data_IF_491096867475
#
_entry.id   IF_491096867475
#
_cell.length_a   1.000
_cell.length_b   1.000
_cell.length_c   1.000
_cell.angle_alpha   90.00
_cell.angle_beta   90.00
_cell.angle_gamma   90.00
#
_symmetry.space_group_name_H-M   'P 1'
#
loop_
_entity.id
_entity.type
_entity.pdbx_description
1 polymer ?
#
# COMPACT_ATOMS: atom_id res chain seq x y z
N UNK A 1 -48.39 -41.23 12.82
CA UNK A 1 -49.23 -40.81 13.89
C UNK A 1 -47.90 -39.79 14.95
N UNK A 2 -48.25 -38.90 15.25
CA UNK A 2 -47.55 -37.94 15.84
C UNK A 2 -46.34 -37.80 15.62
N UNK A 3 -45.79 -36.50 14.92
CA UNK A 3 -45.92 -35.31 15.27
C UNK A 3 -45.21 -34.93 16.41
N UNK A 4 -43.92 -33.90 16.22
CA UNK A 4 -43.74 -32.58 16.59
C UNK A 4 -42.44 -31.90 16.00
N UNK A 5 -42.05 -31.25 16.28
CA UNK A 5 -42.59 -29.85 16.05
C UNK A 5 -41.71 -28.90 16.09
N UNK A 6 -41.64 -27.92 14.83
CA UNK A 6 -40.63 -26.63 14.47
C UNK A 6 -40.25 -26.09 15.39
N UNK A 7 -38.73 -25.29 15.19
CA UNK A 7 -39.01 -24.17 15.83
C UNK A 7 -37.16 -23.35 14.79
N UNK A 8 -37.88 -23.03 14.11
CA UNK A 8 -36.79 -21.77 13.47
C UNK A 8 -36.78 -20.92 13.85
N UNK A 9 -35.63 -19.84 13.96
CA UNK A 9 -35.63 -18.72 14.55
C UNK A 9 -35.17 -17.63 13.43
N UNK A 10 -35.76 -16.67 12.73
CA UNK A 10 -35.47 -16.07 11.52
C UNK A 10 -35.45 -14.56 12.28
N UNK A 11 -34.50 -13.62 12.09
CA UNK A 11 -34.41 -12.62 12.80
C UNK A 11 -34.08 -11.55 11.28
N UNK A 12 -35.34 -10.34 11.64
CA UNK A 12 -35.58 -9.94 10.36
C UNK A 12 -35.44 -8.27 10.65
N UNK A 13 -34.53 -7.25 9.83
CA UNK A 13 -34.22 -6.09 10.84
C UNK A 13 -35.04 -5.46 9.32
N UNK A 14 -36.11 -4.84 9.33
CA UNK A 14 -36.74 -3.95 8.87
C UNK A 14 -37.66 -3.07 9.38
N UNK A 15 -37.35 -1.67 9.81
CA UNK A 15 -38.22 -0.60 9.94
C UNK A 15 -37.90 0.02 11.43
N UNK A 16 -37.12 1.34 10.92
CA UNK A 16 -37.41 2.60 11.26
C UNK A 16 -36.88 3.32 10.41
N UNK A 17 -37.38 4.31 9.41
CA UNK A 17 -37.34 5.42 8.63
C UNK A 17 -37.81 6.59 9.90
N UNK A 18 -37.14 7.57 9.90
CA UNK A 18 -37.26 8.53 10.23
C UNK A 18 -36.54 9.60 9.23
N UNK A 19 -38.13 10.15 8.78
CA UNK A 19 -38.25 11.59 7.91
C UNK A 19 -37.59 12.65 8.96
N UNK A 20 -36.73 13.27 8.52
CA UNK A 20 -36.38 15.39 9.27
C UNK A 20 -36.52 15.98 7.95
N UNK A 21 -37.71 16.60 7.79
CA UNK A 21 -37.98 17.63 7.07
C UNK A 21 -37.23 18.91 7.13
N UNK A 22 -36.44 19.21 6.17
CA UNK A 22 -36.11 21.15 6.29
C UNK A 22 -37.22 22.08 6.64
N UNK A 23 -36.99 23.03 6.78
CA UNK A 23 -37.13 24.34 5.80
C UNK A 23 -36.37 25.14 5.84
N UNK A 24 -36.38 25.79 4.31
CA UNK A 24 -35.40 26.89 3.97
C UNK A 24 -35.72 27.90 4.93
N UNK A 25 -35.03 28.71 4.89
CA UNK A 25 -35.41 30.43 5.22
C UNK A 25 -34.34 31.58 4.02
N UNK A 26 -34.95 31.99 3.00
CA UNK A 26 -34.52 33.07 2.51
C UNK A 26 -34.79 34.10 3.13
N UNK A 27 -33.74 35.44 2.95
CA UNK A 27 -34.06 36.63 2.91
C UNK A 27 -32.90 37.62 2.71
N UNK A 28 -32.32 37.78 1.44
CA UNK A 28 -31.34 39.47 1.10
C UNK A 28 -31.22 40.57 2.28
N UNK A 29 -30.07 40.74 2.21
CA UNK A 29 -29.93 42.48 1.48
C UNK A 29 -28.63 43.24 1.81
N UNK A 30 -27.76 43.81 1.45
CA UNK A 30 -27.36 44.98 0.98
C UNK A 30 -26.59 45.69 1.66
N UNK A 31 -25.36 46.15 0.74
CA UNK A 31 -24.31 46.82 1.35
C UNK A 31 -22.98 46.56 0.78
N UNK A 32 -22.82 47.49 -0.59
CA UNK A 32 -21.93 47.85 -1.61
C UNK A 32 -21.24 48.82 -0.35
N UNK A 33 -19.49 48.85 -0.36
CA UNK A 33 -18.97 49.87 -0.72
C UNK A 33 -17.01 49.72 0.02
N UNK A 34 -16.76 49.96 -1.36
CA UNK A 34 -15.48 49.96 -1.35
C UNK A 34 -14.95 51.08 -1.75
N UNK A 35 -13.84 51.44 -0.87
CA UNK A 35 -12.73 52.11 -1.41
C UNK A 35 -11.26 51.95 -1.09
N UNK A 36 -10.52 51.52 -1.94
CA UNK A 36 -8.96 51.59 -2.01
C UNK A 36 -8.17 52.00 -1.07
N UNK A 37 -6.85 51.73 -1.12
CA UNK A 37 -5.63 52.02 -0.58
C UNK A 37 -4.94 51.64 0.39
N UNK A 38 -4.13 50.46 0.20
CA UNK A 38 -2.66 50.52 0.98
C UNK A 38 -1.98 48.99 0.76
N UNK A 39 -1.17 48.88 -0.09
CA UNK A 39 -0.94 47.75 -0.05
C UNK A 39 1.06 47.80 -0.22
N UNK A 40 1.57 47.28 0.72
CA UNK A 40 3.14 46.81 1.34
C UNK A 40 3.08 45.89 -0.05
N UNK A 41 4.18 45.85 -0.85
CA UNK A 41 4.26 44.55 -1.55
C UNK A 41 5.71 43.40 -0.68
N UNK A 42 4.94 42.74 -0.43
CA UNK A 42 5.24 41.36 0.25
C UNK A 42 5.61 40.34 -1.19
N UNK A 43 6.93 40.57 -0.97
CA UNK A 43 7.64 39.37 -1.62
C UNK A 43 7.73 37.95 -0.96
N UNK A 44 6.96 37.40 -1.82
CA UNK A 44 6.58 35.83 -0.91
C UNK A 44 7.93 35.23 -1.46
N UNK A 45 8.79 35.17 -0.28
CA UNK A 45 9.96 33.88 0.03
C UNK A 45 9.13 32.07 -0.17
N UNK A 46 9.06 31.61 -1.23
CA UNK A 46 8.34 30.71 -1.57
C UNK A 46 9.96 29.66 -0.73
N UNK A 47 10.00 29.60 0.18
CA UNK A 47 10.59 28.23 0.37
C UNK A 47 9.55 27.37 1.22
N UNK A 48 10.49 26.30 -0.07
CA UNK A 48 9.84 25.32 -0.38
C UNK A 48 10.11 24.41 0.85
N UNK A 49 9.32 23.90 1.85
CA UNK A 49 9.67 22.96 3.05
C UNK A 49 10.18 21.93 2.86
N UNK A 50 11.78 21.87 2.75
CA UNK A 50 11.88 20.19 2.24
C UNK A 50 11.34 19.77 3.83
N UNK A 51 10.37 18.58 3.83
CA UNK A 51 10.72 17.78 4.86
C UNK A 51 11.36 17.31 5.14
N UNK A 52 12.47 17.10 6.03
CA UNK A 52 13.34 16.69 6.41
C UNK A 52 12.94 15.20 6.59
N UNK A 53 13.13 14.41 5.70
CA UNK A 53 13.53 12.62 5.55
C UNK A 53 14.63 12.97 7.09
N UNK A 54 14.79 12.78 8.37
CA UNK A 54 15.20 12.45 9.22
C UNK A 54 17.00 12.30 8.77
N UNK A 55 18.24 12.35 8.79
CA UNK A 55 18.99 11.88 8.15
C UNK A 55 19.78 10.20 9.04
N UNK A 56 19.06 9.32 8.57
CA UNK A 56 18.85 8.31 9.16
C UNK A 56 20.85 7.41 9.07
N UNK A 57 21.34 7.16 9.62
CA UNK A 57 22.58 6.50 9.83
C UNK A 57 22.21 5.49 8.72
N UNK A 58 23.74 4.97 8.03
CA UNK A 58 23.07 4.25 6.72
C UNK A 58 23.32 2.93 7.17
N UNK A 59 22.08 1.87 7.15
CA UNK A 59 21.53 0.52 7.69
C UNK A 59 22.83 0.12 7.99
N UNK A 60 23.29 -0.43 9.11
CA UNK A 60 24.30 -1.46 9.63
C UNK A 60 23.91 -2.47 9.99
N UNK A 61 24.22 -4.00 9.38
CA UNK A 61 24.09 -5.17 10.57
C UNK A 61 24.91 -4.99 11.39
N UNK A 62 24.50 -5.27 13.19
CA UNK A 62 24.84 -5.16 14.22
C UNK A 62 25.09 -7.14 14.15
N UNK A 63 26.16 -7.34 14.64
CA UNK A 63 26.98 -9.05 15.15
C UNK A 63 26.20 -9.33 16.56
N UNK A 64 25.03 -9.56 16.54
CA UNK A 64 23.98 -9.41 17.29
C UNK A 64 22.55 -10.47 17.17
N UNK A 65 22.02 -11.20 18.11
CA UNK A 65 20.37 -11.43 17.99
C UNK A 65 19.57 -9.75 17.86
N UNK A 66 18.60 -10.09 16.93
CA UNK A 66 17.73 -9.24 16.80
C UNK A 66 16.96 -9.40 17.76
N UNK A 67 16.54 -10.34 18.72
CA UNK A 67 15.75 -10.54 19.53
C UNK A 67 16.39 -9.96 21.16
N UNK A 68 16.98 -9.39 20.97
CA UNK A 68 17.72 -8.37 22.14
C UNK A 68 17.34 -7.21 22.46
N UNK A 69 16.61 -6.73 21.00
CA UNK A 69 16.11 -5.37 20.87
C UNK A 69 14.38 -5.61 20.48
N UNK A 70 13.94 -6.99 19.88
CA UNK A 70 12.42 -7.18 19.58
C UNK A 70 11.99 -8.43 20.02
N UNK A 71 10.72 -8.09 20.52
CA UNK A 71 9.74 -9.23 20.83
C UNK A 71 9.02 -9.92 19.78
N UNK A 72 9.34 -11.08 19.73
CA UNK A 72 8.25 -11.89 18.58
C UNK A 72 7.05 -12.44 18.96
N UNK A 73 6.24 -11.97 17.55
CA UNK A 73 4.91 -11.88 18.73
C UNK A 73 3.86 -13.19 17.44
N UNK A 74 4.12 -12.87 16.49
CA UNK A 74 3.34 -14.16 15.41
C UNK A 74 3.80 -14.20 14.01
N UNK A 75 3.82 -15.29 13.06
CA UNK A 75 4.17 -15.02 11.99
C UNK A 75 3.10 -14.72 11.11
N UNK A 76 3.35 -14.28 10.31
CA UNK A 76 2.01 -13.73 8.83
C UNK A 76 2.37 -13.80 7.36
N UNK A 77 1.78 -14.39 6.68
CA UNK A 77 1.72 -14.49 5.55
C UNK A 77 1.46 -13.62 4.44
N UNK A 78 2.40 -12.60 3.88
CA UNK A 78 2.48 -11.75 3.05
C UNK A 78 3.24 -12.12 1.90
N UNK A 79 2.86 -12.97 1.22
CA UNK A 79 3.44 -13.07 -0.13
C UNK A 79 4.47 -14.26 0.14
N UNK A 80 5.51 -14.11 1.49
CA UNK A 80 5.91 -15.33 1.89
C UNK A 80 5.32 -15.08 3.72
N UNK A 81 6.37 -16.27 4.42
CA UNK A 81 6.31 -16.27 6.11
C UNK A 81 7.08 -15.32 6.65
N UNK A 82 6.08 -13.90 7.15
CA UNK A 82 7.65 -12.79 8.31
C UNK A 82 7.01 -12.97 9.42
N UNK A 83 8.43 -13.03 10.28
CA UNK A 83 7.86 -12.61 11.47
C UNK A 83 8.03 -11.06 12.08
N UNK A 84 6.12 -11.34 12.92
CA UNK A 84 5.72 -9.92 13.36
C UNK A 84 6.56 -9.86 14.52
N UNK A 85 7.10 -8.60 15.09
CA UNK A 85 7.72 -8.28 16.67
C UNK A 85 7.22 -7.09 16.83
N UNK A 86 7.96 -6.81 18.61
CA UNK A 86 7.20 -5.43 18.93
C UNK A 86 8.66 -4.62 19.19
N UNK A 87 9.21 -3.40 18.93
CA UNK A 87 10.31 -3.00 19.74
C UNK A 87 10.36 -2.90 21.30
N UNK A 88 11.32 -3.24 22.13
CA UNK A 88 11.56 -3.21 23.51
C UNK A 88 12.22 -1.81 23.63
N UNK A 89 10.96 -0.74 22.94
CA UNK A 89 11.50 0.69 23.35
C UNK A 89 10.21 1.13 24.07
N UNK A 90 10.72 2.49 24.74
CA UNK A 90 9.32 3.43 25.04
C UNK A 90 8.00 3.80 24.19
N UNK A 91 8.35 4.04 23.22
CA UNK A 91 7.36 3.88 22.22
C UNK A 91 7.35 2.45 21.48
N UNK A 92 6.43 1.53 21.63
CA UNK A 92 6.33 0.14 21.10
C UNK A 92 5.72 0.33 19.48
N UNK A 93 6.57 -0.39 18.78
CA UNK A 93 6.24 -0.35 17.18
C UNK A 93 6.44 -1.38 16.53
N UNK A 94 4.96 -1.82 16.31
CA UNK A 94 5.32 -3.37 15.08
C UNK A 94 6.11 -2.94 14.53
N UNK A 95 7.25 -3.87 13.77
CA UNK A 95 8.16 -4.51 13.12
C UNK A 95 7.93 -5.76 12.08
N UNK A 96 8.59 -5.90 10.81
CA UNK A 96 8.62 -6.91 9.95
C UNK A 96 9.94 -7.67 10.27
N UNK A 97 9.92 -8.91 10.73
CA UNK A 97 11.85 -9.01 10.71
C UNK A 97 11.98 -10.80 9.70
N UNK A 98 12.72 -10.54 8.71
CA UNK A 98 12.63 -11.53 7.77
C UNK A 98 14.29 -11.80 8.25
N UNK A 99 14.37 -13.06 7.78
CA UNK A 99 15.96 -13.76 7.50
C UNK A 99 16.41 -14.23 6.50
N UNK A 100 17.73 -14.06 6.20
CA UNK A 100 18.40 -14.43 4.77
C UNK A 100 19.26 -14.90 5.00
N UNK A 101 19.81 -16.53 4.30
CA UNK A 101 20.73 -16.92 4.47
C UNK A 101 22.09 -16.20 4.65
N UNK A 102 23.01 -16.97 4.79
CA UNK A 102 24.34 -16.08 5.24
C UNK A 102 25.15 -16.24 3.58
N UNK A 103 24.60 -16.97 2.58
CA UNK A 103 25.01 -16.74 0.54
C UNK A 103 24.79 -15.33 0.39
N UNK A 104 23.18 -15.08 0.82
CA UNK A 104 22.90 -13.69 0.15
C UNK A 104 22.53 -12.38 1.15
N UNK A 105 23.49 -12.77 2.37
CA UNK A 105 23.41 -11.73 3.38
C UNK A 105 24.26 -10.18 2.54
N UNK A 106 25.16 -10.37 1.85
CA UNK A 106 25.71 -9.10 1.55
C UNK A 106 25.29 -8.66 0.65
N UNK A 107 24.53 -9.29 -0.16
CA UNK A 107 24.08 -8.67 -1.59
C UNK A 107 22.62 -8.20 -1.13
N UNK A 108 21.73 -8.76 -0.38
CA UNK A 108 20.58 -8.54 0.57
C UNK A 108 20.85 -6.82 1.24
N UNK A 109 21.94 -6.78 1.83
CA UNK A 109 22.48 -5.72 2.67
C UNK A 109 22.12 -4.66 1.97
N UNK A 110 23.27 -4.81 1.16
CA UNK A 110 23.44 -4.01 -0.24
C UNK A 110 22.24 -3.35 -0.61
N UNK A 111 21.23 -4.48 -1.18
CA UNK A 111 20.12 -3.39 -1.71
C UNK A 111 19.12 -3.08 -0.66
N UNK A 112 19.12 -3.62 0.16
CA UNK A 112 18.47 -2.76 1.44
C UNK A 112 18.87 -1.31 1.64
N UNK A 113 20.28 -1.04 1.69
CA UNK A 113 21.04 0.02 1.78
C UNK A 113 20.68 1.16 0.48
N UNK A 114 21.11 0.80 -0.96
CA UNK A 114 20.41 1.19 -1.81
C UNK A 114 19.64 1.61 -2.05
N UNK A 115 18.21 1.05 -1.94
CA UNK A 115 17.12 1.09 -2.31
C UNK A 115 16.25 2.00 -1.35
N UNK A 116 15.81 3.46 -1.29
CA UNK A 116 15.45 3.77 -0.34
C UNK A 116 14.30 4.65 -0.82
N UNK A 117 13.20 4.78 -0.49
CA UNK A 117 12.20 5.96 -1.10
C UNK A 117 10.68 5.80 -0.28
N UNK A 118 9.90 6.42 0.01
CA UNK A 118 8.75 6.94 0.77
C UNK A 118 7.97 5.56 -0.09
N UNK A 119 7.88 4.85 -1.35
CA UNK A 119 6.99 4.37 -1.96
C UNK A 119 7.75 2.50 -1.88
N UNK A 120 8.62 2.61 -0.96
CA UNK A 120 9.50 1.39 -1.00
C UNK A 120 9.45 1.01 0.19
N UNK A 121 9.19 -0.77 0.73
CA UNK A 121 9.28 -1.16 2.30
C UNK A 121 10.44 -0.22 2.92
N UNK A 122 10.48 0.16 3.99
CA UNK A 122 11.93 0.93 4.57
C UNK A 122 12.87 -0.25 5.49
N UNK A 123 13.98 -0.67 5.25
CA UNK A 123 14.66 -1.29 6.45
C UNK A 123 14.91 -0.25 7.63
N UNK A 124 14.73 -0.62 8.60
CA UNK A 124 15.03 -0.27 9.89
C UNK A 124 16.50 -0.48 10.61
N UNK A 125 16.54 -1.92 10.63
CA UNK A 125 17.37 -2.20 11.10
C UNK A 125 18.01 -3.69 10.27
N UNK A 126 19.70 -4.22 10.69
CA UNK A 126 19.52 -5.03 10.06
C UNK A 126 20.46 -5.93 11.42
N UNK A 127 20.70 -7.08 11.65
CA UNK A 127 21.38 -7.90 12.36
C UNK A 127 22.36 -9.36 11.52
N UNK A 128 23.53 -9.86 12.24
CA UNK A 128 23.98 -10.93 11.94
C UNK A 128 24.08 -12.01 12.37
N UNK A 129 23.46 -12.99 12.85
CA UNK A 129 23.95 -14.47 13.53
C UNK A 129 24.46 -15.35 12.57
N UNK A 130 24.55 -16.67 13.24
CA UNK A 130 25.20 -18.20 12.48
C UNK A 130 24.11 -18.30 11.56
N UNK A 131 22.23 -18.14 11.91
CA UNK A 131 21.63 -18.38 10.58
C UNK A 131 21.59 -17.68 9.48
N UNK A 132 22.20 -16.44 9.75
CA UNK A 132 22.12 -15.33 8.74
C UNK A 132 22.04 -13.96 9.16
N UNK A 133 21.46 -13.28 7.83
CA UNK A 133 21.14 -11.94 8.12
C UNK A 133 19.24 -11.69 8.21
N UNK A 134 19.37 -10.62 9.39
CA UNK A 134 17.64 -10.83 10.42
C UNK A 134 17.88 -9.33 9.52
N UNK A 135 16.75 -9.04 8.60
CA UNK A 135 16.55 -7.41 8.07
C UNK A 135 15.26 -6.85 8.84
N UNK A 136 14.97 -5.92 10.04
CA UNK A 136 14.26 -5.31 10.58
C UNK A 136 13.71 -4.92 9.45
N UNK A 137 11.93 -4.38 9.33
CA UNK A 137 11.41 -3.99 7.99
C UNK A 137 9.60 -3.10 8.86
N UNK A 138 9.92 -1.86 8.38
CA UNK A 138 8.70 -1.44 8.46
C UNK A 138 7.74 -2.25 8.87
N UNK A 139 6.65 -2.39 9.36
CA UNK A 139 5.48 -3.22 9.34
C UNK A 139 3.98 -2.89 8.54
N UNK A 140 4.06 -3.48 7.35
CA UNK A 140 2.69 -3.50 6.54
C UNK A 140 2.17 -4.83 6.75
N UNK A 141 0.57 -4.43 7.52
CA UNK A 141 -0.18 -5.83 7.71
C UNK A 141 -0.71 -6.24 6.43
N UNK A 142 -0.77 -6.05 5.38
CA UNK A 142 -1.25 -6.17 3.96
C UNK A 142 -0.46 -6.73 2.70
N UNK A 143 -0.23 -7.02 1.99
CA UNK A 143 -0.64 -7.24 0.56
C UNK A 143 -1.91 -6.29 -0.57
N UNK A 144 -1.32 -5.97 -1.39
CA UNK A 144 -2.96 -5.80 -2.45
C UNK A 144 -3.48 -6.57 -2.63
N UNK A 145 -3.14 -8.31 -3.02
CA UNK A 145 -3.65 -9.04 -2.86
C UNK A 145 -4.51 -9.31 -2.00
N UNK A 146 -4.66 -8.81 -0.67
CA UNK A 146 -5.93 -9.03 0.47
C UNK A 146 -6.84 -8.35 0.28
N UNK A 147 -6.68 -6.64 -0.44
CA UNK A 147 -7.09 -5.41 -1.01
C UNK A 147 -7.94 -6.71 -2.34
N UNK A 148 -7.67 -6.89 -3.27
CA UNK A 148 -8.24 -7.72 -4.27
C UNK A 148 -9.26 -8.68 -3.71
N UNK A 149 -9.02 -9.37 -2.75
CA UNK A 149 -9.21 -10.92 -1.99
C UNK A 149 -10.68 -10.02 -1.47
N UNK A 150 -10.47 -8.92 -0.62
CA UNK A 150 -11.80 -8.77 0.12
C UNK A 150 -12.93 -7.97 -1.08
N UNK A 151 -14.28 -8.15 0.14
CA UNK A 151 -14.98 -8.44 -0.86
C UNK A 151 -16.04 -6.69 -1.47
N UNK A 152 -14.91 -5.93 -0.84
CA UNK A 152 -14.74 -4.13 -0.89
C UNK A 152 -14.41 -4.23 -2.64
N UNK A 153 -14.40 -2.74 -3.34
CA UNK A 153 -13.52 -2.80 -4.87
C UNK A 153 -13.40 -1.36 -4.23
N UNK A 154 -12.35 -0.64 -4.70
CA UNK A 154 -11.41 0.63 -4.96
C UNK A 154 -12.41 1.16 -5.67
N UNK A 155 -12.91 2.65 -5.46
CA UNK A 155 -13.71 3.39 -6.18
C UNK A 155 -12.32 4.20 -7.22
N UNK A 156 -12.87 4.90 -8.06
CA UNK A 156 -11.91 5.80 -9.02
C UNK A 156 -10.48 6.62 -8.17
N UNK A 157 -11.41 7.20 -7.21
CA UNK A 157 -9.85 8.00 -6.20
C UNK A 157 -9.08 7.29 -5.38
N UNK A 158 -9.68 5.91 -5.11
CA UNK A 158 -8.93 5.12 -4.10
C UNK A 158 -7.87 4.36 -5.18
N UNK A 159 -8.48 4.17 -6.08
CA UNK A 159 -7.54 3.23 -7.52
C UNK A 159 -6.27 4.39 -7.92
N UNK A 160 -6.57 5.17 -8.03
CA UNK A 160 -5.57 6.60 -8.04
C UNK A 160 -4.42 6.35 -7.14
N UNK A 161 -5.22 6.40 -6.09
CA UNK A 161 -3.94 6.45 -4.79
C UNK A 161 -3.08 5.74 -4.33
N UNK A 162 -3.72 4.09 -4.87
CA UNK A 162 -3.00 3.20 -5.34
C UNK A 162 -1.96 2.83 -5.96
N UNK A 163 -2.51 3.13 -7.24
CA UNK A 163 -1.23 3.02 -8.77
C UNK A 163 -0.38 4.42 -8.62
N UNK A 164 -1.10 5.83 -8.69
CA UNK A 164 0.25 6.89 -8.11
C UNK A 164 0.97 6.48 -7.51
N UNK A 165 0.65 5.64 -5.87
CA UNK A 165 2.08 5.49 -5.16
C UNK A 165 3.08 4.17 -5.39
N UNK A 166 2.26 3.58 -6.28
CA UNK A 166 3.17 2.22 -7.32
C UNK A 166 4.26 2.90 -7.96
N UNK A 167 3.43 3.89 -8.78
CA UNK A 167 4.01 4.39 -10.13
C UNK A 167 5.17 5.02 -9.53
N UNK A 168 5.26 5.80 -8.29
CA UNK A 168 6.08 6.58 -7.71
C UNK A 168 7.36 5.88 -7.19
N UNK A 169 7.01 4.38 -6.86
CA UNK A 169 8.09 3.19 -6.61
C UNK A 169 8.98 3.02 -7.90
N UNK A 170 8.01 2.47 -9.11
CA UNK A 170 8.75 2.25 -9.69
C UNK A 170 9.31 3.32 -10.59
N UNK A 171 9.00 4.63 -11.05
CA UNK A 171 9.98 5.97 -11.43
C UNK A 171 10.97 6.12 -10.26
N UNK A 172 10.83 5.73 -9.47
CA UNK A 172 12.60 5.91 -8.28
C UNK A 172 13.49 4.15 -8.75
N UNK A 173 12.71 2.94 -8.95
CA UNK A 173 13.43 2.02 -9.35
C UNK A 173 14.36 2.45 -10.51
N UNK A 174 13.56 2.85 -11.72
CA UNK A 174 13.93 3.40 -12.86
C UNK A 174 15.08 4.32 -13.07
N UNK A 175 14.64 5.23 -12.20
CA UNK A 175 15.86 6.49 -12.31
C UNK A 175 17.11 5.95 -11.67
N UNK A 176 16.86 4.58 -10.49
CA UNK A 176 18.29 4.17 -9.77
C UNK A 176 19.24 3.24 -10.62
N UNK A 177 18.60 3.29 -12.57
CA UNK A 177 18.42 2.27 -13.29
C UNK A 177 18.19 0.48 -12.87
N UNK A 178 17.77 0.11 -11.75
CA UNK A 178 16.85 -0.75 -11.44
C UNK A 178 15.66 -1.28 -11.75
N UNK A 179 15.17 -2.43 -11.83
CA UNK A 179 13.64 -2.94 -12.18
C UNK A 179 13.42 -4.04 -10.89
N UNK A 180 12.42 -4.11 -10.53
CA UNK A 180 11.94 -5.20 -9.62
C UNK A 180 11.64 -6.10 -10.33
N UNK A 181 11.08 -6.27 -11.25
CA UNK A 181 10.95 -7.25 -12.42
C UNK A 181 10.18 -8.52 -12.54
N UNK A 182 9.17 -8.51 -11.12
CA UNK A 182 7.95 -9.29 -11.03
C UNK A 182 7.05 -8.97 -10.55
N UNK A 183 6.88 -7.62 -10.90
CA UNK A 183 5.63 -7.07 -9.62
C UNK A 183 4.44 -7.44 -9.94
N UNK A 184 3.92 -7.69 -8.71
CA UNK A 184 2.60 -8.35 -8.68
C UNK A 184 1.71 -7.40 -7.36
N UNK A 185 0.23 -7.80 -7.44
CA UNK A 185 -0.39 -7.54 -6.35
C UNK A 185 0.58 -8.06 -4.55
N UNK A 186 0.98 -9.12 -5.17
CA UNK A 186 1.78 -9.57 -3.87
C UNK A 186 2.43 -8.81 -3.51
N UNK A 187 3.33 -8.01 -4.18
CA UNK A 187 4.73 -7.71 -3.57
C UNK A 187 4.54 -6.25 -3.49
N UNK A 188 3.36 -5.88 -3.67
CA UNK A 188 2.77 -4.54 -3.31
C UNK A 188 1.95 -4.66 -1.83
N UNK A 189 2.65 -3.83 -0.68
CA UNK A 189 1.96 -3.66 0.74
C UNK A 189 1.40 -2.76 1.13
N UNK A 190 0.42 -2.32 1.89
CA UNK A 190 -0.42 -1.40 2.60
C UNK A 190 -0.97 -1.18 3.54
N UNK A 191 -0.37 0.02 4.71
CA UNK A 191 -0.73 -0.23 5.72
C UNK A 191 -2.21 0.90 6.28
N UNK A 192 -2.49 0.94 7.50
CA UNK A 192 -3.70 1.12 8.16
C UNK A 192 -3.73 2.83 7.97
N UNK A 193 -2.51 3.58 7.55
CA UNK A 193 -2.57 5.07 6.93
C UNK A 193 -2.81 5.28 5.88
N UNK A 194 -2.86 3.83 4.87
CA UNK A 194 -3.05 4.37 3.39
C UNK A 194 -1.63 4.55 2.78
N UNK A 195 -0.31 3.96 3.19
CA UNK A 195 0.86 3.96 2.24
C UNK A 195 0.72 2.77 1.47
N UNK A 196 1.11 3.05 0.60
CA UNK A 196 1.08 1.68 -0.44
C UNK A 196 2.79 1.82 -1.14
N UNK A 197 3.45 0.86 -0.65
CA UNK A 197 5.21 0.31 -0.77
C UNK A 197 5.25 -0.83 -1.21
N UNK A 198 6.70 -0.90 -2.50
CA UNK A 198 6.70 -2.10 -3.00
C UNK A 198 7.66 -2.89 -2.23
N UNK A 199 7.70 -4.04 -1.97
CA UNK A 199 8.39 -4.89 -0.85
C UNK A 199 9.64 -5.30 -2.23
N UNK A 200 10.52 -6.75 -1.17
CA UNK A 200 11.40 -7.54 -1.65
C UNK A 200 12.34 -7.05 -3.00
N UNK A 201 13.03 -5.30 -2.51
CA UNK A 201 13.75 -4.54 -2.92
C UNK A 201 15.58 -5.19 -3.14
N UNK A 202 15.42 -6.54 -2.08
CA UNK A 202 16.53 -7.02 -2.19
C UNK A 202 17.06 -8.37 -3.78
N UNK A 203 15.77 -8.05 -4.25
CA UNK A 203 15.60 -9.09 -5.43
C UNK A 203 15.47 -7.90 -6.62
N UNK A 204 15.65 -6.89 -6.56
CA UNK A 204 15.48 -5.84 -7.25
C UNK A 204 16.82 -6.56 -8.24
N UNK A 205 17.25 -6.22 -9.61
CA UNK A 205 17.96 -5.79 -10.38
C UNK A 205 18.33 -5.08 -11.63
N UNK A 206 19.29 -4.94 -12.17
CA UNK A 206 19.81 -3.79 -12.90
C UNK A 206 18.79 -4.21 -14.56
N UNK A 207 18.48 -2.45 -14.65
CA UNK A 207 17.31 -2.66 -16.05
C UNK A 207 18.34 -2.85 -16.85
N UNK A 208 17.37 -3.72 -17.82
CA UNK A 208 18.16 -3.60 -19.52
C UNK A 208 17.80 -2.56 -19.94
N UNK A 209 17.99 -1.66 -21.32
CA UNK A 209 17.97 -0.36 -21.77
C UNK A 209 16.13 -0.41 -22.39
N UNK A 210 15.49 -1.52 -22.58
CA UNK A 210 14.18 -1.42 -22.82
C UNK A 210 13.22 -2.14 -22.30
N UNK A 211 13.61 -2.75 -21.07
CA UNK A 211 12.69 -3.02 -20.42
C UNK A 211 11.53 -2.24 -19.40
N UNK A 212 10.16 -2.32 -20.12
CA UNK A 212 9.30 -1.65 -19.32
C UNK A 212 8.05 -2.79 -18.53
N UNK A 213 9.04 -3.89 -17.75
CA UNK A 213 8.42 -5.19 -17.44
C UNK A 213 7.72 -4.30 -16.23
N UNK A 214 8.15 -3.89 -15.24
CA UNK A 214 7.36 -3.74 -14.40
C UNK A 214 6.30 -2.23 -14.35
N UNK A 215 6.16 -1.69 -15.50
CA UNK A 215 5.36 -0.41 -16.06
C UNK A 215 3.68 -1.78 -16.80
N UNK A 216 4.20 -2.71 -17.36
CA UNK A 216 3.62 -3.67 -17.75
C UNK A 216 2.52 -4.12 -16.86
N UNK A 217 3.58 -4.97 -15.67
CA UNK A 217 2.42 -4.81 -14.48
C UNK A 217 1.66 -4.47 -14.06
N UNK A 218 1.57 -3.00 -14.04
CA UNK A 218 0.54 -2.18 -13.99
C UNK A 218 -0.88 -2.48 -14.41
N UNK A 219 -0.80 -3.18 -15.72
CA UNK A 219 -1.87 -3.34 -16.46
C UNK A 219 -2.44 -5.12 -15.84
N UNK A 220 -2.04 -6.22 -15.25
CA UNK A 220 -2.37 -7.17 -14.19
C UNK A 220 -2.99 -6.27 -12.76
N UNK A 221 -2.13 -5.48 -12.08
CA UNK A 221 -2.56 -5.12 -11.00
C UNK A 221 -3.65 -4.70 -11.14
N UNK A 222 -4.09 -3.08 -12.17
CA UNK A 222 -5.46 -2.34 -12.46
C UNK A 222 -6.14 -3.30 -12.58
N UNK A 223 -6.07 -4.05 -13.23
CA UNK A 223 -7.44 -5.17 -13.58
C UNK A 223 -7.89 -6.17 -12.51
N UNK A 224 -7.07 -6.55 -11.69
CA UNK A 224 -6.82 -7.11 -10.73
C UNK A 224 -8.09 -6.31 -9.48
N UNK A 225 -7.40 -4.97 -9.54
CA UNK A 225 -7.83 -4.08 -8.22
C UNK A 225 -9.78 -3.91 -9.08
N UNK A 226 -9.73 -3.64 -9.66
CA UNK A 226 -10.74 -3.19 -10.67
C UNK A 226 -12.08 -4.27 -10.72
N UNK A 227 -11.69 -5.43 -11.08
CA UNK A 227 -12.56 -6.78 -11.65
C UNK A 227 -12.08 -8.14 -10.58
N UNK A 228 -11.03 -8.17 -9.66
CA UNK A 228 -10.93 -9.56 -8.65
C UNK A 228 -9.91 -9.92 -9.30
N UNK A 229 -9.59 -10.08 -10.68
CA UNK A 229 -9.36 -11.31 -11.70
C UNK A 229 -8.47 -10.54 -12.66
N UNK A 230 -7.14 -11.20 -13.03
CA UNK A 230 -6.35 -11.36 -14.54
C UNK A 230 -7.63 -12.15 -15.83
N UNK A 231 -8.02 -11.79 -17.14
CA UNK A 231 -8.24 -12.60 -17.88
C UNK A 231 -7.24 -13.84 -18.33
N UNK A 232 -8.27 -14.87 -18.12
CA UNK A 232 -7.09 -16.07 -18.42
C UNK A 232 -6.67 -16.46 -19.95
N UNK A 233 -7.19 -15.83 -20.82
CA UNK A 233 -6.93 -15.33 -22.39
C UNK A 233 -5.34 -14.37 -22.60
N UNK A 234 -5.10 -13.60 -21.01
CA UNK A 234 -4.02 -12.62 -21.60
C UNK A 234 -4.46 -11.60 -21.81
N UNK A 235 -6.04 -10.89 -22.41
CA UNK A 235 -6.38 -9.76 -22.51
C UNK A 235 -6.74 -8.86 -21.26
N UNK A 236 -6.12 -7.65 -21.87
CA UNK A 236 -6.06 -6.27 -21.09
C UNK A 236 -7.46 -5.62 -21.24
N UNK A 237 -8.28 -5.79 -20.32
CA UNK A 237 -9.65 -5.20 -20.12
C UNK A 237 -10.68 -5.47 -18.99
N UNK A 238 -11.79 -4.68 -19.35
CA UNK A 238 -13.01 -4.81 -18.21
C UNK A 238 -14.01 -5.81 -18.88
N UNK A 239 -14.61 -6.83 -17.31
CA UNK A 239 -15.87 -7.68 -18.46
C UNK A 239 -16.90 -6.36 -17.67
N UNK A 240 -16.71 -5.94 -16.52
CA UNK A 240 -17.79 -5.26 -15.80
C UNK A 240 -18.20 -3.76 -16.21
N UNK A 241 -18.35 -3.43 -17.40
CA UNK A 241 -19.00 -1.88 -17.61
C UNK A 241 -19.44 -1.01 -16.98
N UNK A 242 -20.64 -1.88 -15.96
CA UNK A 242 -21.46 -0.76 -15.17
C UNK A 242 -20.58 -0.47 -14.15
N UNK A 243 -19.94 -1.44 -13.64
CA UNK A 243 -18.97 -0.96 -12.54
C UNK A 243 -17.95 0.06 -13.22
N UNK A 244 -17.26 -0.52 -13.64
CA UNK A 244 -15.94 0.54 -14.71
C UNK A 244 -16.80 1.32 -16.05
N UNK A 245 -17.26 2.26 -16.22
CA UNK A 245 -17.62 2.93 -17.53
C UNK A 245 -16.64 2.80 -18.49
N UNK A 246 -16.58 2.88 -19.55
CA UNK A 246 -15.49 2.56 -20.87
C UNK A 246 -15.23 4.34 -20.92
N UNK A 247 -15.64 5.11 -20.58
CA UNK A 247 -15.27 6.92 -20.73
C UNK A 247 -14.74 6.89 -19.26
N UNK A 248 -14.36 6.14 -18.04
CA UNK A 248 -13.58 6.35 -16.94
C UNK A 248 -12.52 7.08 -17.02
N UNK A 249 -11.53 7.75 -16.48
CA UNK A 249 -10.21 7.41 -15.95
C UNK A 249 -9.28 6.85 -16.19
N UNK A 250 -9.83 5.70 -14.88
CA UNK A 250 -9.62 4.25 -14.60
C UNK A 250 -9.73 3.14 -15.98
N UNK A 251 -10.68 2.96 -16.90
CA UNK A 251 -10.29 2.34 -17.96
C UNK A 251 -9.30 2.85 -19.34
N UNK A 252 -9.30 4.35 -19.21
CA UNK A 252 -8.22 5.34 -19.83
C UNK A 252 -6.68 4.66 -19.81
N UNK A 253 -6.66 4.60 -17.80
CA UNK A 253 -5.61 4.33 -17.24
C UNK A 253 -4.96 2.97 -18.05
N UNK A 254 -6.15 1.78 -17.58
CA UNK A 254 -5.74 0.72 -18.08
C UNK A 254 -5.24 0.42 -19.72
N UNK A 255 -5.92 1.20 -20.45
CA UNK A 255 -5.44 1.20 -21.56
C UNK A 255 -4.15 1.62 -22.29
N UNK A 256 -3.62 2.57 -21.60
CA UNK A 256 -2.55 3.62 -21.42
C UNK A 256 -1.35 2.48 -20.83
N UNK A 257 -1.55 1.88 -19.80
CA UNK A 257 -0.75 0.72 -19.35
C UNK A 257 -0.06 -0.10 -20.64
N UNK A 258 -1.31 -0.83 -21.60
CA UNK A 258 -1.02 -1.44 -23.06
C UNK A 258 0.60 -1.14 -24.13
N UNK A 259 0.62 0.51 -23.59
CA UNK A 259 1.72 0.80 -24.77
C UNK A 259 2.57 1.98 -23.92
N UNK A 260 2.38 2.11 -22.76
CA UNK A 260 3.25 2.45 -22.10
C UNK A 260 5.10 2.67 -22.22
N UNK A 261 5.55 3.47 -22.60
CA UNK A 261 6.74 3.38 -22.07
C UNK A 261 7.90 3.78 -21.68
N UNK A 262 7.19 4.79 -20.27
CA UNK A 262 7.86 5.82 -19.27
C UNK A 262 6.59 5.57 -18.16
N UNK A 263 7.35 5.58 -16.87
CA UNK A 263 6.54 6.08 -15.65
C UNK A 263 6.07 7.66 -16.17
N UNK A 264 6.93 8.67 -16.64
CA UNK A 264 6.62 10.12 -16.76
C UNK A 264 5.42 10.07 -17.17
N UNK A 265 5.14 9.23 -18.83
CA UNK A 265 3.49 9.29 -19.31
C UNK A 265 2.85 9.02 -18.16
N UNK A 266 2.71 8.00 -17.80
CA UNK A 266 1.86 7.54 -17.03
C UNK A 266 0.96 8.18 -15.89
N UNK A 267 2.40 8.95 -15.11
CA UNK A 267 2.18 10.28 -14.27
C UNK A 267 1.07 11.49 -14.78
N UNK A 268 1.25 11.56 -15.52
CA UNK A 268 0.41 12.62 -16.51
C UNK A 268 -1.10 12.27 -16.93
N UNK A 269 -1.50 10.53 -16.82
CA UNK A 269 -2.91 10.28 -17.21
C UNK A 269 -3.69 11.47 -16.19
N UNK A 270 -5.01 11.55 -16.93
CA UNK A 270 -6.31 12.07 -15.91
C UNK A 270 -6.77 11.62 -14.56
N UNK A 271 -6.61 10.01 -14.56
CA UNK A 271 -6.74 9.63 -13.61
C UNK A 271 -5.45 9.55 -12.51
N UNK A 272 -4.28 9.99 -12.57
CA UNK A 272 -3.28 10.26 -11.49
C UNK A 272 -3.26 11.53 -11.33
N UNK A 273 -3.58 12.78 -12.68
CA UNK A 273 -3.34 13.97 -12.26
C UNK A 273 -4.18 15.14 -11.71
N UNK A 274 -5.35 14.11 -11.16
CA UNK A 274 -6.04 14.78 -10.07
C UNK A 274 -5.88 14.56 -8.45
N UNK A 275 -6.24 15.52 -7.71
CA UNK A 275 -5.50 15.08 -5.96
C UNK A 275 -5.83 13.79 -5.74
N UNK A 276 -5.38 13.16 -5.45
CA UNK A 276 -5.89 11.91 -4.50
C UNK A 276 -5.14 11.96 -3.48
N UNK A 277 -5.65 11.16 -2.59
CA UNK A 277 -5.15 10.80 -0.76
C UNK A 277 -5.16 10.04 -0.28
N UNK A 278 -4.07 9.00 0.38
CA UNK A 278 -3.36 7.76 0.85
C UNK A 278 -4.45 7.74 2.02
N UNK A 279 -5.11 8.30 2.97
CA UNK A 279 -5.58 8.46 3.47
C UNK A 279 -7.04 8.04 2.98
N UNK A 280 -7.71 8.35 1.84
CA UNK A 280 -9.22 7.56 1.31
C UNK A 280 -9.07 6.13 1.17
N UNK A 281 -7.84 5.39 1.61
CA UNK A 281 -7.16 3.75 1.52
C UNK A 281 -7.92 3.01 3.38
N UNK A 282 -8.28 4.29 3.99
CA UNK A 282 -8.33 3.89 5.21
C UNK A 282 -9.23 2.74 5.44
N UNK A 283 -10.68 3.00 5.03
CA UNK A 283 -11.96 2.52 5.26
C UNK A 283 -11.53 0.60 4.33
N UNK A 284 -10.80 0.69 3.10
CA UNK A 284 -10.59 -0.22 2.43
C UNK A 284 -10.08 -0.94 2.93
N UNK A 285 -8.50 -0.43 3.27
CA UNK A 285 -7.87 -1.44 4.32
C UNK A 285 -8.08 -2.01 5.82
N UNK A 286 -8.99 -1.36 6.57
CA UNK A 286 -9.89 -1.88 7.47
C UNK A 286 -10.90 -2.93 7.35
N UNK A 287 -11.52 -2.88 6.08
CA UNK A 287 -11.93 -4.12 5.89
C UNK A 287 -11.32 -5.28 5.59
N UNK A 288 -10.50 -5.29 4.48
CA UNK A 288 -9.58 -6.10 3.81
C UNK A 288 -8.78 -6.97 5.41
N UNK A 289 -8.39 -6.41 6.20
CA UNK A 289 -7.58 -6.81 7.23
C UNK A 289 -8.65 -7.69 8.23
N UNK A 290 -9.90 -7.59 8.21
CA UNK A 290 -11.22 -8.22 9.15
C UNK A 290 -11.32 -9.27 8.12
N UNK A 291 -11.22 -9.46 6.57
CA UNK A 291 -11.69 -10.65 5.74
C UNK A 291 -9.91 -11.53 5.23
N UNK A 292 -9.01 -10.93 6.22
CA UNK A 292 -8.08 -11.50 5.79
C UNK A 292 -7.52 -12.88 7.04
N UNK A 293 -8.28 -13.39 7.23
CA UNK A 293 -8.99 -14.64 8.47
C UNK A 293 -7.77 -15.77 7.97
N UNK A 294 -6.30 -16.13 9.01
CA UNK A 294 -6.21 -17.09 8.80
C UNK A 294 -4.30 -17.09 8.35
N UNK A 295 -4.02 -16.02 7.84
CA UNK A 295 -2.91 -15.22 7.89
C UNK A 295 -1.84 -15.63 8.75
N UNK A 296 -1.82 -16.11 9.73
CA UNK A 296 -1.09 -16.21 10.99
C UNK A 296 -0.87 -17.24 11.37
N UNK A 297 0.26 -17.61 11.74
CA UNK A 297 0.68 -18.82 13.15
C UNK A 297 1.13 -18.25 14.33
N UNK A 298 0.62 -18.34 15.06
CA UNK A 298 1.09 -18.14 16.55
C UNK A 298 1.31 -19.83 17.22
N UNK A 299 2.88 -19.96 17.30
CA UNK A 299 3.52 -20.54 18.26
C UNK A 299 3.59 -20.38 19.92
N UNK A 300 3.01 -20.29 20.86
CA UNK A 300 3.32 -20.48 21.83
C UNK A 300 4.63 -20.82 22.56
N UNK A 301 5.46 -19.97 22.51
CA UNK A 301 7.35 -20.43 23.30
C UNK A 301 6.73 -21.24 24.32
N UNK A 302 6.65 -22.10 24.76
CA UNK A 302 7.34 -22.70 26.15
C UNK A 302 8.46 -21.98 26.65
N UNK A 303 8.81 -21.17 27.42
CA UNK A 303 9.87 -21.20 28.06
C UNK A 303 10.32 -22.30 28.63
N UNK A 304 11.63 -22.57 28.17
CA UNK A 304 12.33 -23.95 29.10
C UNK A 304 12.36 -22.98 30.02
N UNK A 305 11.99 -23.96 31.15
CA UNK A 305 12.66 -23.53 32.48
C UNK A 305 13.67 -24.20 33.04
N UNK A 306 14.51 -22.94 33.34
CA UNK A 306 16.12 -23.32 33.45
C UNK A 306 15.75 -23.89 35.03
#
# INVERSE_FOLDING_TARGET
MSSSSNRNTHFDFHSLAYEVKSPVQTAKRDGVNDPSADRPDLKSNLNKGKERLSSSLPLQAKKESPWTKYEEVFDVELGELVKVAIQNAPTTKLVSVRVFPAPAAEKTLHMYRRVQHQNIVAALDAFTTDDGLYVVLEHMPLTLEWIVRSPAYPNERQLAAILGQILDGVAYLAAEGLEHGSLSCSDILINTDGDVKIANQHACRLKSQQSVGDLRALSSITMELMQKYVKEDGAIGIDNLHRWHSNSDAVGFLSATTSVESAAELRKHPLLSRPWRKESLIGLVSLAQICARGRYSYSQRVQAAG
#
